data_IF_641235433139
#
_entry.id   IF_641235433139
#
_cell.length_a   1.000
_cell.length_b   1.000
_cell.length_c   1.000
_cell.angle_alpha   90.00
_cell.angle_beta   90.00
_cell.angle_gamma   90.00
#
_symmetry.space_group_name_H-M   'P 1'
#
loop_
_entity.id
_entity.type
_entity.pdbx_description
1 polymer ?
#
# COMPACT_ATOMS: atom_id res chain seq x y z
N UNK A 1 13.21 19.98 1.81
CA UNK A 1 11.65 19.12 2.18
C UNK A 1 11.27 18.61 1.19
N UNK A 2 11.37 16.80 1.40
CA UNK A 2 10.85 16.14 -0.04
C UNK A 2 9.17 16.12 0.17
N UNK A 3 8.65 16.09 -1.09
CA UNK A 3 6.49 16.10 -0.73
C UNK A 3 6.78 14.47 -1.13
N UNK A 4 5.60 14.12 0.24
CA UNK A 4 5.45 12.50 0.19
C UNK A 4 4.12 12.29 0.39
N UNK A 5 3.85 11.28 -0.54
CA UNK A 5 2.09 10.83 -0.37
C UNK A 5 2.30 9.91 0.30
N UNK A 6 0.64 9.62 0.66
CA UNK A 6 0.52 8.95 2.11
C UNK A 6 -0.58 7.84 1.89
N UNK A 7 -0.16 6.96 1.63
CA UNK A 7 -0.70 5.54 1.52
C UNK A 7 -1.46 4.88 2.61
N UNK A 8 -2.79 4.55 2.94
CA UNK A 8 -3.29 4.15 3.82
C UNK A 8 -3.67 2.59 3.56
N UNK A 9 -2.93 1.98 4.42
CA UNK A 9 -3.14 0.32 4.08
C UNK A 9 -4.06 -0.24 5.51
N UNK A 10 -5.07 -0.97 5.24
CA UNK A 10 -5.38 -1.55 6.02
C UNK A 10 -5.39 -2.89 6.32
N UNK A 11 -4.96 -3.30 6.02
CA UNK A 11 -4.00 -5.08 6.03
C UNK A 11 -3.24 -5.22 7.03
N UNK A 12 -3.27 -6.23 7.58
CA UNK A 12 -1.99 -6.74 8.61
C UNK A 12 -0.71 -6.80 7.77
N UNK A 13 0.47 -6.56 8.08
CA UNK A 13 1.79 -6.48 7.23
C UNK A 13 1.79 -7.67 7.17
N UNK A 14 2.72 -8.80 6.08
CA UNK A 14 3.64 -10.33 6.72
C UNK A 14 4.14 -10.19 8.04
N UNK A 15 5.08 -8.90 8.51
CA UNK A 15 5.24 -9.32 9.62
C UNK A 15 4.72 -8.98 10.63
N UNK A 16 3.31 -8.88 10.78
CA UNK A 16 2.71 -8.78 11.88
C UNK A 16 2.03 -7.16 12.21
N UNK A 17 3.03 -5.41 11.69
CA UNK A 17 3.25 -4.35 11.68
C UNK A 17 1.55 -4.04 11.30
N UNK A 18 0.63 -3.36 12.50
CA UNK A 18 -0.29 -2.84 11.89
C UNK A 18 -0.74 -1.53 12.01
N UNK A 19 0.50 -1.22 11.13
CA UNK A 19 0.29 0.49 10.62
C UNK A 19 -0.38 0.92 9.58
N UNK A 20 -1.68 1.96 10.17
CA UNK A 20 -2.52 2.61 8.60
C UNK A 20 -2.04 3.03 7.63
N UNK A 21 -1.14 3.98 7.91
CA UNK A 21 -0.65 5.25 7.15
C UNK A 21 0.95 5.10 7.08
N UNK A 22 0.89 5.17 6.05
CA UNK A 22 2.63 4.54 5.41
C UNK A 22 3.15 6.13 4.25
N UNK A 23 4.67 6.33 4.07
CA UNK A 23 4.79 7.32 3.08
C UNK A 23 5.43 6.72 1.71
N UNK A 24 5.01 7.55 0.61
CA UNK A 24 5.09 7.33 -0.58
C UNK A 24 6.07 8.46 -1.20
N UNK A 25 7.01 8.68 -2.00
CA UNK A 25 7.68 9.44 -3.25
C UNK A 25 7.58 8.63 -4.59
N UNK A 26 7.13 7.56 -4.33
CA UNK A 26 7.07 6.79 -6.04
C UNK A 26 5.90 7.27 -6.89
N UNK A 27 5.32 8.03 -6.18
CA UNK A 27 3.50 8.42 -6.91
C UNK A 27 4.17 10.22 -7.32
N UNK A 28 2.88 10.75 -7.75
CA UNK A 28 3.00 11.77 -8.07
C UNK A 28 3.55 12.94 -7.27
N UNK A 29 4.28 12.92 -5.92
CA UNK A 29 4.46 13.14 -4.82
C UNK A 29 3.68 14.70 -4.93
N UNK A 30 2.62 14.83 -4.98
CA UNK A 30 1.69 16.05 -4.92
C UNK A 30 1.09 16.18 -3.47
N UNK A 31 1.15 14.73 -2.04
CA UNK A 31 0.80 15.19 -0.95
C UNK A 31 -0.45 14.62 -1.03
N UNK A 32 -1.10 13.78 -1.65
CA UNK A 32 -1.93 13.14 -2.23
C UNK A 32 -2.20 11.74 -1.30
N UNK A 33 -3.24 11.77 -0.72
CA UNK A 33 -3.74 10.88 -0.04
C UNK A 33 -4.42 9.22 -1.10
N UNK A 34 -3.78 8.08 -0.58
CA UNK A 34 -4.24 6.75 -1.36
C UNK A 34 -4.62 5.92 -0.36
N UNK A 35 -5.01 4.93 -0.87
CA UNK A 35 -5.70 3.78 -0.22
C UNK A 35 -5.92 2.48 -0.90
N UNK A 36 -4.96 1.29 -0.55
CA UNK A 36 -5.33 -0.23 -0.81
C UNK A 36 -6.59 -0.53 -0.40
N UNK A 37 -7.29 -1.04 -1.41
CA UNK A 37 -8.54 -1.68 -0.83
C UNK A 37 -8.49 -3.17 -0.92
N UNK A 38 -9.54 -3.72 -0.59
CA UNK A 38 -9.60 -5.17 -0.20
C UNK A 38 -9.38 -6.10 -1.19
N UNK A 39 -9.44 -5.58 -2.30
CA UNK A 39 -9.17 -6.09 -3.55
C UNK A 39 -7.42 -6.09 -3.97
N UNK A 40 -6.83 -4.96 -3.45
CA UNK A 40 -5.67 -5.09 -3.50
C UNK A 40 -5.34 -3.96 -4.70
N UNK A 41 -6.33 -2.94 -5.00
CA UNK A 41 -6.13 -1.76 -6.30
C UNK A 41 -5.60 -0.61 -5.02
N UNK A 42 -5.26 0.41 -6.00
CA UNK A 42 -4.46 1.53 -5.32
C UNK A 42 -5.41 2.80 -5.67
N UNK A 43 -5.76 3.20 -4.45
CA UNK A 43 -7.17 4.33 -5.02
C UNK A 43 -6.82 5.54 -4.32
N UNK A 44 -7.21 6.27 -5.63
CA UNK A 44 -6.82 8.05 -5.04
C UNK A 44 -7.52 8.73 -3.90
N UNK A 45 -7.90 9.71 -3.21
CA UNK A 45 -8.69 9.95 -2.54
C UNK A 45 -8.73 11.72 -3.44
N UNK A 46 -10.03 11.74 -3.53
CA UNK A 46 -10.42 13.20 -4.30
C UNK A 46 -10.58 14.01 -3.15
N UNK A 47 -10.66 15.31 -3.44
CA UNK A 47 -11.27 16.42 -2.59
C UNK A 47 -12.87 16.24 -2.27
N UNK A 48 -13.38 15.66 -3.27
CA UNK A 48 -14.68 15.69 -2.88
C UNK A 48 -15.14 14.34 -2.15
N UNK A 49 -14.34 13.68 -1.50
CA UNK A 49 -14.53 11.97 -0.88
C UNK A 49 -14.36 11.30 -1.75
N UNK A 50 -14.40 11.31 -2.70
CA UNK A 50 -14.30 9.81 -3.49
C UNK A 50 -13.40 9.06 -3.54
N UNK A 51 -13.04 8.14 -4.03
CA UNK A 51 -12.18 7.27 -4.30
C UNK A 51 -12.21 6.76 -6.10
N UNK A 52 -10.80 7.18 -6.35
CA UNK A 52 -11.04 6.51 -8.16
C UNK A 52 -9.57 5.78 -7.99
N UNK A 53 -9.94 4.69 -8.63
CA UNK A 53 -8.57 3.58 -8.85
C UNK A 53 -8.05 4.12 -9.89
N UNK A 54 -6.57 4.07 -9.38
CA UNK A 54 -5.39 4.68 -10.14
C UNK A 54 -5.15 3.46 -11.38
N UNK A 55 -5.13 2.30 -11.34
CA UNK A 55 -4.93 1.46 -12.14
C UNK A 55 -3.69 0.85 -11.99
N UNK A 56 -2.64 1.74 -10.61
CA UNK A 56 -1.35 1.43 -10.97
C UNK A 56 -0.72 -0.06 -11.14
N UNK A 57 0.19 -0.10 -11.81
CA UNK A 57 1.13 -1.01 -12.35
C UNK A 57 2.50 -0.62 -11.96
N UNK A 58 3.42 -1.94 -11.52
CA UNK A 58 4.39 -1.85 -11.20
C UNK A 58 4.75 -1.69 -9.27
N UNK A 59 6.03 -1.22 -9.18
CA UNK A 59 6.63 -1.43 -7.99
C UNK A 59 6.08 -0.11 -7.38
N UNK A 60 5.60 -0.16 -6.19
CA UNK A 60 5.04 1.11 -4.98
C UNK A 60 6.57 0.73 -3.51
N UNK A 61 6.94 1.79 -3.22
CA UNK A 61 7.97 2.03 -1.67
C UNK A 61 7.13 2.21 -0.90
N UNK A 62 7.08 1.82 0.01
CA UNK A 62 6.45 2.34 1.41
C UNK A 62 7.36 2.72 2.26
N UNK A 63 7.66 3.96 2.93
CA UNK A 63 8.37 4.15 3.70
C UNK A 63 8.16 3.57 4.91
N UNK A 64 8.33 3.09 6.20
CA UNK A 64 8.12 2.50 7.45
C UNK A 64 9.06 2.37 8.08
N UNK A 65 8.98 1.91 9.43
CA UNK A 65 10.50 1.28 10.27
C UNK A 65 11.45 0.54 9.58
N UNK A 66 10.54 -0.84 9.15
CA UNK A 66 10.87 -1.44 8.12
C UNK A 66 10.91 -1.70 6.80
N UNK A 67 10.53 -0.51 6.46
CA UNK A 67 9.52 0.09 4.84
C UNK A 67 9.22 -1.94 3.75
N UNK A 68 8.53 -1.40 3.04
CA UNK A 68 8.17 -2.02 2.00
C UNK A 68 7.98 -2.29 0.58
N UNK A 69 8.11 -2.71 -0.06
CA UNK A 69 7.89 -2.81 -1.65
C UNK A 69 6.45 -3.48 -2.34
N UNK A 70 5.86 -2.94 -2.48
CA UNK A 70 4.34 -3.38 -3.30
C UNK A 70 4.47 -3.77 -4.40
N UNK A 71 4.01 -5.00 -4.85
CA UNK A 71 4.02 -5.35 -6.28
C UNK A 71 2.71 -5.47 -6.79
N UNK A 72 2.51 -4.64 -7.67
CA UNK A 72 1.19 -4.47 -8.59
C UNK A 72 1.48 -5.17 -9.88
N UNK A 73 0.72 -6.26 -10.42
CA UNK A 73 0.21 -6.55 -11.44
C UNK A 73 -1.19 -6.70 -11.61
N UNK A 74 -0.92 -5.52 -13.19
CA UNK A 74 -2.42 -5.68 -13.96
C UNK A 74 -3.36 -4.62 -12.76
N UNK A 75 -2.82 -3.83 -12.54
CA UNK A 75 -3.64 -2.98 -11.67
C UNK A 75 -4.15 -2.98 -9.89
N UNK A 76 -2.94 -4.34 -9.71
CA UNK A 76 -3.64 -5.24 -8.81
C UNK A 76 -2.50 -5.87 -7.56
N UNK A 77 -2.49 -5.28 -6.71
CA UNK A 77 -1.21 -6.09 -5.62
C UNK A 77 -1.21 -7.52 -5.30
N UNK A 78 -0.21 -7.83 -6.10
CA UNK A 78 0.14 -9.33 -5.54
C UNK A 78 1.40 -9.63 -4.69
N UNK A 79 2.10 -9.16 -4.86
CA UNK A 79 3.17 -9.14 -3.35
C UNK A 79 3.53 -8.08 -2.45
N UNK A 80 3.58 -8.44 -1.42
CA UNK A 80 4.58 -7.40 -0.47
C UNK A 80 6.10 -8.01 -0.11
N UNK A 81 7.05 -7.34 -0.03
CA UNK A 81 7.93 -7.23 0.62
C UNK A 81 8.45 -6.62 1.49
N UNK A 82 9.34 -7.26 2.39
CA UNK A 82 9.99 -6.36 3.76
C UNK A 82 11.17 -5.98 3.50
N UNK A 83 11.48 -4.59 3.27
CA UNK A 83 13.30 -4.88 3.13
C UNK A 83 14.18 -5.41 4.00
N UNK A 84 13.83 -5.04 5.66
CA UNK A 84 14.42 -5.13 6.35
C UNK A 84 14.53 -6.59 6.77
N UNK A 85 13.75 -7.62 6.13
CA UNK A 85 13.65 -9.18 6.43
C UNK A 85 14.11 -9.98 5.27
N UNK A 86 15.02 -9.56 4.03
CA UNK A 86 15.75 -10.02 3.12
C UNK A 86 14.53 -9.82 2.03
N UNK A 87 15.17 -10.50 0.72
CA UNK A 87 14.26 -11.12 -0.45
C UNK A 87 13.44 -11.09 -0.81
N UNK A 88 12.18 -11.63 0.53
CA UNK A 88 10.96 -12.47 1.27
C UNK A 88 9.88 -11.40 0.32
N UNK A 89 9.35 -12.36 -0.23
CA UNK A 89 8.21 -11.79 -0.94
C UNK A 89 6.95 -12.25 -0.24
N UNK A 90 5.88 -11.95 0.08
CA UNK A 90 4.47 -12.47 0.46
C UNK A 90 3.41 -12.27 -0.59
N UNK A 91 2.11 -13.19 -0.78
CA UNK A 91 1.13 -13.01 -1.41
C UNK A 91 0.33 -12.38 -1.29
N UNK A 92 -0.35 -11.30 -1.24
CA UNK A 92 -1.39 -10.37 -1.24
C UNK A 92 -2.57 -11.03 -0.91
N UNK A 93 -2.87 -11.64 0.01
CA UNK A 93 -4.06 -12.37 0.51
C UNK A 93 -5.08 -11.88 1.59
N UNK A 94 -5.73 -11.13 1.12
CA UNK A 94 -6.48 -9.86 2.02
C UNK A 94 -7.14 -10.95 3.12
N UNK A 95 -7.97 -11.90 2.57
CA UNK A 95 -8.79 -12.91 3.37
C UNK A 95 -8.14 -13.56 4.47
N UNK A 96 -6.67 -13.65 4.21
CA UNK A 96 -5.67 -14.40 5.59
C UNK A 96 -5.36 -13.40 6.09
N UNK A 97 -5.45 -11.86 6.41
CA UNK A 97 -5.04 -10.75 6.85
C UNK A 97 -6.05 -9.84 7.35
N UNK A 98 -7.41 -9.61 6.69
CA UNK A 98 -8.33 -9.64 7.57
C UNK A 98 -8.49 -10.04 8.64
N UNK A 99 -8.29 -8.96 9.98
CA UNK A 99 -8.97 -9.03 11.27
C UNK A 99 -10.40 -8.56 10.57
N UNK A 100 -11.24 -9.76 11.27
CA UNK A 100 -12.95 -9.71 11.42
C UNK A 100 -12.78 -8.10 12.05
N UNK A 101 -13.02 -7.15 11.51
CA UNK A 101 -13.62 -6.39 12.51
C UNK A 101 -15.55 -6.42 11.71
N UNK A 102 -15.45 -7.55 12.77
CA UNK A 102 -17.30 -7.11 13.13
C UNK A 102 -17.19 -6.23 14.09
#
# INVERSE_FOLDING_TARGET
>A
MGMFDTVRFRYRMPDGVTGTDFQTDDLDCECEFYEISAEGRLLRWMGDGTRTDTCFDGMLTLSADDGYHLYFEHGTLAWIEVYSQGDRRWPFEPGRFMTDLA
#
